data_IF_083822029335
#
_entry.id   IF_083822029335
#
_cell.length_a   1.000
_cell.length_b   1.000
_cell.length_c   1.000
_cell.angle_alpha   90.00
_cell.angle_beta   90.00
_cell.angle_gamma   90.00
#
_symmetry.space_group_name_H-M   'P 1'
#
loop_
_entity.id
_entity.type
_entity.pdbx_description
1 polymer ?
#
# COMPACT_ATOMS: atom_id res chain seq x y z
N UNK A 1 -7.10 -4.14 -13.63
CA UNK A 1 -6.92 -2.96 -12.72
C UNK A 1 -5.29 -2.84 -12.51
N UNK A 2 -4.62 -2.37 -12.71
CA UNK A 2 -3.66 -1.85 -12.03
C UNK A 2 -3.55 -1.77 -10.60
N UNK A 3 -1.94 -2.34 -9.88
CA UNK A 3 -1.92 -1.60 -8.45
C UNK A 3 -1.82 -0.39 -8.00
N UNK A 4 -1.70 0.60 -9.06
CA UNK A 4 -1.92 2.07 -8.92
C UNK A 4 -3.43 2.33 -9.02
N UNK A 5 -4.00 1.50 -9.85
CA UNK A 5 -5.83 1.97 -9.53
C UNK A 5 -6.07 1.41 -8.55
N UNK A 6 -5.43 0.19 -8.12
CA UNK A 6 -6.51 -0.54 -6.62
C UNK A 6 -5.87 0.78 -5.89
N UNK A 7 -4.66 1.09 -5.19
CA UNK A 7 -4.50 2.23 -4.29
C UNK A 7 -4.94 3.53 -4.49
N UNK A 8 -4.93 4.15 -5.81
CA UNK A 8 -6.21 5.21 -5.89
C UNK A 8 -7.92 5.17 -5.28
N UNK A 9 -8.33 4.20 -5.73
CA UNK A 9 -9.18 3.46 -5.28
C UNK A 9 -8.91 4.05 -3.64
N UNK A 10 -8.26 2.95 -3.19
CA UNK A 10 -8.48 3.31 -1.99
C UNK A 10 -7.89 4.46 -0.87
N UNK A 11 -7.01 5.03 -1.53
CA UNK A 11 -7.00 6.42 -1.48
C UNK A 11 -7.99 7.44 -1.30
N UNK A 12 -8.93 7.23 -2.47
CA UNK A 12 -10.40 7.95 -2.26
C UNK A 12 -10.78 7.56 -0.47
N UNK A 13 -10.82 6.47 -0.59
CA UNK A 13 -11.62 5.84 0.80
C UNK A 13 -11.16 6.76 1.89
N UNK A 14 -9.97 6.79 1.94
CA UNK A 14 -9.59 6.90 3.29
C UNK A 14 -9.08 8.51 2.99
N UNK A 15 -9.40 9.30 1.84
CA UNK A 15 -10.05 10.69 2.41
C UNK A 15 -11.16 10.98 2.64
N UNK A 16 -12.17 10.32 2.18
CA UNK A 16 -13.57 10.48 2.36
C UNK A 16 -13.94 9.88 4.06
N UNK A 17 -12.72 9.30 4.42
CA UNK A 17 -13.28 9.10 5.92
C UNK A 17 -12.36 10.02 7.01
N UNK A 18 -11.74 11.33 5.89
CA UNK A 18 -10.84 12.06 6.72
C UNK A 18 -9.64 12.04 6.93
N UNK A 19 -8.84 10.58 7.07
CA UNK A 19 -7.81 10.29 7.24
C UNK A 19 -6.92 10.81 5.82
N UNK A 20 -5.64 10.44 6.69
CA UNK A 20 -4.41 11.08 5.88
C UNK A 20 -3.62 10.07 4.87
N UNK A 21 -4.14 9.31 5.48
CA UNK A 21 -3.08 7.51 5.53
C UNK A 21 -3.67 6.32 5.86
N UNK A 22 -3.23 5.15 5.56
CA UNK A 22 -3.22 3.82 6.07
C UNK A 22 -2.57 2.87 5.68
N UNK A 23 -1.66 2.38 6.92
CA UNK A 23 -0.86 1.30 6.85
C UNK A 23 -1.72 -0.13 7.05
N UNK A 24 -0.99 -0.72 5.59
CA UNK A 24 -1.46 -1.80 5.61
C UNK A 24 -0.21 -2.98 6.07
N UNK A 25 -0.69 -3.77 6.92
CA UNK A 25 0.35 -5.02 7.55
C UNK A 25 0.27 -6.11 6.90
N UNK A 26 -1.24 -6.81 6.19
CA UNK A 26 -1.77 -8.32 6.30
C UNK A 26 -1.38 -8.16 4.50
N UNK A 27 -0.33 -9.48 4.49
CA UNK A 27 0.88 -9.81 3.13
C UNK A 27 -0.36 -9.97 2.39
N UNK A 28 -1.74 -10.49 2.30
CA UNK A 28 -2.55 -10.86 1.21
C UNK A 28 -2.92 -9.14 0.86
N UNK A 29 -3.20 -8.46 1.54
CA UNK A 29 -3.57 -6.76 1.02
C UNK A 29 -2.03 -5.86 0.77
N UNK A 30 -0.95 -6.36 1.53
CA UNK A 30 0.20 -5.73 1.18
C UNK A 30 0.72 -6.39 -0.73
N UNK A 31 0.70 -7.82 -0.98
CA UNK A 31 0.26 -8.18 -2.42
C UNK A 31 -0.67 -7.94 -3.41
N UNK A 32 -1.92 -7.72 -3.50
CA UNK A 32 -3.28 -7.00 -4.07
C UNK A 32 -2.73 -5.72 -4.24
N UNK A 33 -2.41 -4.70 -3.49
CA UNK A 33 -1.55 -3.58 -3.42
C UNK A 33 -0.93 -2.77 -4.15
N UNK A 34 0.30 -3.25 -3.97
CA UNK A 34 1.57 -3.55 -4.53
C UNK A 34 2.47 -4.33 -5.39
N UNK A 35 1.87 -5.77 -5.56
CA UNK A 35 2.39 -6.77 -6.20
C UNK A 35 3.66 -7.44 -5.50
N UNK A 36 3.86 -7.15 -4.63
CA UNK A 36 4.94 -7.54 -3.04
C UNK A 36 4.87 -8.90 -2.77
N UNK A 37 5.52 -9.74 -3.22
CA UNK A 37 5.22 -11.25 -3.08
C UNK A 37 6.25 -11.74 -1.78
N UNK A 38 6.82 -11.37 -1.04
CA UNK A 38 7.57 -11.65 0.07
C UNK A 38 6.59 -11.82 0.98
N UNK A 39 7.67 -12.07 2.16
CA UNK A 39 6.77 -13.01 3.29
C UNK A 39 6.92 -12.17 4.58
N UNK A 40 7.36 -10.21 4.28
CA UNK A 40 7.34 -9.52 5.58
C UNK A 40 7.91 -7.84 4.62
N UNK A 41 6.43 -7.35 4.96
CA UNK A 41 6.45 -6.05 4.44
C UNK A 41 4.67 -5.26 4.92
N UNK A 42 5.12 -3.93 4.91
CA UNK A 42 3.59 -3.54 5.05
C UNK A 42 4.12 -2.49 4.50
N UNK A 43 3.13 -1.94 4.15
CA UNK A 43 2.52 -0.63 2.97
C UNK A 43 1.68 0.17 3.20
N UNK A 44 2.05 1.66 3.18
CA UNK A 44 1.98 3.29 3.74
C UNK A 44 1.00 3.74 2.38
N UNK A 45 -0.25 3.17 2.40
CA UNK A 45 -1.31 4.14 1.14
C UNK A 45 -1.54 5.71 1.88
N UNK A 46 -1.36 6.94 1.17
CA UNK A 46 -2.00 8.13 1.27
C UNK A 46 -3.32 8.40 0.85
N UNK A 47 -3.91 9.06 1.49
CA UNK A 47 -5.18 9.86 0.58
C UNK A 47 -5.05 10.80 -0.49
N UNK A 48 -4.10 11.30 -0.21
CA UNK A 48 -3.57 12.39 -1.66
C UNK A 48 -2.94 11.53 -3.25
N UNK A 49 -2.38 12.28 -3.65
CA UNK A 49 -1.38 11.98 -4.85
C UNK A 49 -0.21 11.31 -4.57
N UNK A 50 0.19 11.43 -3.32
CA UNK A 50 1.52 10.82 -2.76
C UNK A 50 1.76 9.16 -3.11
N UNK A 51 2.67 8.87 -3.43
CA UNK A 51 3.46 7.27 -3.98
C UNK A 51 2.98 6.80 -2.60
N UNK A 52 2.16 5.53 -2.60
CA UNK A 52 2.74 4.50 -0.87
C UNK A 52 4.21 4.24 -1.18
N UNK A 53 4.33 4.05 -0.57
CA UNK A 53 5.77 3.52 0.16
C UNK A 53 5.25 2.17 0.79
N UNK A 54 6.44 1.07 0.55
CA UNK A 54 6.88 -0.46 0.26
C UNK A 54 8.25 -0.22 1.60
N UNK A 55 7.10 -0.83 3.22
CA UNK A 55 8.92 -1.49 3.82
C UNK A 55 8.68 -2.64 4.04
N UNK A 56 10.12 -3.00 4.24
CA UNK A 56 10.89 -4.74 4.02
C UNK A 56 11.46 -4.73 4.54
N UNK A 57 12.56 -5.65 4.72
CA UNK A 57 13.49 -6.26 5.30
C UNK A 57 14.70 -6.38 4.20
N UNK A 58 15.78 -6.58 5.03
CA UNK A 58 16.83 -6.96 3.85
C UNK A 58 17.11 -7.58 3.06
N UNK A 59 16.58 -8.51 3.46
CA UNK A 59 16.21 -10.26 2.60
C UNK A 59 15.48 -9.79 0.92
N UNK A 60 14.92 -8.97 0.94
CA UNK A 60 13.99 -8.32 -0.41
C UNK A 60 14.55 -7.32 -0.54
N UNK A 61 15.96 -6.90 -0.80
CA UNK A 61 16.67 -5.96 -1.33
C UNK A 61 17.56 -6.88 -2.13
N UNK A 62 17.21 -6.84 -3.80
CA UNK A 62 17.67 -6.93 -4.53
C UNK A 62 18.96 -5.71 -4.85
#
# INVERSE_FOLDING_TARGET
MTYSQRRAALGARIGSAGLDAMLVTDLINVRYLSGFTGSNAALLVFADDQSAVLATDGRYRT
#
